data_IF_535806947950
#
_entry.id   IF_535806947950
#
_cell.length_a   1.000
_cell.length_b   1.000
_cell.length_c   1.000
_cell.angle_alpha   90.00
_cell.angle_beta   90.00
_cell.angle_gamma   90.00
#
_symmetry.space_group_name_H-M   'P 1'
#
loop_
_entity.id
_entity.type
_entity.pdbx_description
1 polymer ?
#
# COMPACT_ATOMS: atom_id res chain seq x y z
N UNK A 1 -40.01 -35.19 39.74
CA UNK A 1 -41.57 -35.54 39.63
C UNK A 1 -42.27 -34.42 39.10
N UNK A 2 -43.28 -34.92 38.74
CA UNK A 2 -43.87 -35.49 37.76
C UNK A 2 -44.21 -35.22 36.21
N UNK A 3 -43.71 -35.33 34.68
CA UNK A 3 -43.92 -36.03 34.15
C UNK A 3 -45.66 -36.31 33.98
N UNK A 4 -45.79 -35.48 33.01
CA UNK A 4 -46.12 -35.82 31.20
C UNK A 4 -47.54 -36.22 31.28
N UNK A 5 -48.24 -36.65 30.01
CA UNK A 5 -47.34 -36.74 28.30
C UNK A 5 -48.65 -37.15 27.26
N UNK A 6 -48.42 -37.29 25.69
CA UNK A 6 -48.95 -37.37 24.78
C UNK A 6 -49.56 -36.11 24.25
N UNK A 7 -50.27 -36.26 22.42
CA UNK A 7 -49.62 -37.33 21.87
C UNK A 7 -49.56 -36.67 20.20
N UNK A 8 -48.86 -37.60 19.08
CA UNK A 8 -49.01 -37.84 18.29
C UNK A 8 -50.24 -38.37 17.70
N UNK A 9 -50.51 -38.78 16.15
CA UNK A 9 -50.03 -39.68 15.38
C UNK A 9 -49.92 -39.23 13.65
N UNK A 10 -49.07 -39.59 12.88
CA UNK A 10 -49.02 -40.45 11.88
C UNK A 10 -49.40 -39.64 10.26
N UNK A 11 -48.59 -39.52 10.15
CA UNK A 11 -47.98 -40.29 8.57
C UNK A 11 -48.82 -40.00 7.40
N UNK A 12 -49.11 -39.02 6.27
CA UNK A 12 -48.62 -39.71 4.92
C UNK A 12 -48.01 -39.20 3.88
N UNK A 13 -47.05 -40.20 2.97
CA UNK A 13 -47.09 -40.94 2.10
C UNK A 13 -46.03 -39.73 0.82
N UNK A 14 -44.73 -40.24 1.10
CA UNK A 14 -44.02 -40.10 -0.23
C UNK A 14 -45.48 -40.14 -1.62
N UNK A 15 -44.87 -39.38 -2.74
CA UNK A 15 -44.88 -39.41 -4.04
C UNK A 15 -44.66 -38.35 -4.69
N UNK A 16 -43.81 -38.36 -5.40
CA UNK A 16 -43.53 -37.42 -6.71
C UNK A 16 -43.12 -35.85 -6.82
N UNK A 17 -42.41 -35.56 -7.23
CA UNK A 17 -41.50 -34.79 -8.47
C UNK A 17 -40.05 -35.02 -8.45
N UNK A 18 -39.71 -35.68 -9.42
CA UNK A 18 -38.53 -35.92 -9.77
C UNK A 18 -38.76 -35.47 -11.28
N UNK A 19 -38.51 -34.31 -11.98
CA UNK A 19 -38.51 -33.78 -13.40
C UNK A 19 -38.05 -32.01 -12.84
N UNK A 20 -36.59 -32.18 -13.72
CA UNK A 20 -35.81 -30.68 -14.30
C UNK A 20 -34.01 -31.17 -13.70
N UNK A 21 -33.61 -31.68 -13.69
CA UNK A 21 -32.24 -31.13 -13.81
C UNK A 21 -31.70 -32.08 -15.25
N UNK A 22 -31.67 -31.82 -16.07
CA UNK A 22 -31.52 -32.10 -17.59
C UNK A 22 -31.79 -30.97 -18.35
N UNK A 23 -30.77 -29.55 -18.39
CA UNK A 23 -30.95 -28.98 -19.92
C UNK A 23 -29.78 -27.94 -19.39
N UNK A 24 -28.68 -27.94 -18.52
CA UNK A 24 -27.97 -26.90 -18.76
C UNK A 24 -26.18 -27.67 -19.17
N UNK A 25 -26.10 -28.77 -19.30
CA UNK A 25 -24.97 -29.61 -19.29
C UNK A 25 -24.64 -29.81 -21.31
N UNK A 26 -25.00 -29.01 -22.19
CA UNK A 26 -25.60 -29.32 -23.26
C UNK A 26 -24.75 -27.66 -24.39
N UNK A 27 -25.17 -26.58 -23.25
CA UNK A 27 -24.19 -25.74 -23.62
C UNK A 27 -22.91 -25.01 -23.30
N UNK A 28 -22.24 -25.98 -22.74
CA UNK A 28 -20.77 -25.88 -22.22
C UNK A 28 -20.09 -26.40 -23.04
N UNK A 29 -20.55 -27.50 -24.08
CA UNK A 29 -19.94 -28.07 -24.97
C UNK A 29 -19.72 -27.75 -26.03
N UNK A 30 -20.40 -26.69 -26.75
CA UNK A 30 -20.11 -26.29 -28.15
C UNK A 30 -19.71 -24.94 -27.62
N UNK A 31 -19.14 -23.82 -26.70
CA UNK A 31 -18.15 -23.29 -26.60
C UNK A 31 -16.67 -22.93 -26.61
N UNK A 32 -16.42 -24.65 -26.52
CA UNK A 32 -14.66 -24.46 -26.13
C UNK A 32 -14.61 -25.75 -27.66
N UNK A 33 -15.33 -25.76 -28.22
CA UNK A 33 -14.72 -26.32 -29.81
C UNK A 33 -14.90 -25.06 -30.66
N UNK A 34 -14.83 -24.11 -30.42
CA UNK A 34 -15.07 -22.45 -31.53
C UNK A 34 -13.20 -21.74 -30.81
N UNK A 35 -12.51 -22.34 -30.25
CA UNK A 35 -11.07 -21.44 -30.13
C UNK A 35 -10.09 -22.22 -30.53
N UNK A 36 -10.03 -23.33 -30.76
CA UNK A 36 -9.10 -24.34 -31.81
C UNK A 36 -9.37 -24.39 -32.92
N UNK A 37 -9.57 -23.11 -33.73
CA UNK A 37 -9.33 -22.72 -35.35
C UNK A 37 -8.80 -21.55 -35.72
N UNK A 38 -7.53 -21.06 -35.04
CA UNK A 38 -6.69 -20.23 -35.49
C UNK A 38 -5.37 -19.94 -35.03
N UNK A 39 -4.64 -21.01 -35.42
CA UNK A 39 -3.63 -21.51 -34.97
C UNK A 39 -2.49 -21.97 -36.43
N UNK A 40 -2.27 -21.46 -37.13
CA UNK A 40 -1.36 -21.87 -38.50
C UNK A 40 -1.50 -19.49 -38.78
N UNK A 41 0.14 -19.69 -38.10
CA UNK A 41 1.09 -18.61 -38.97
C UNK A 41 1.85 -17.92 -38.35
N UNK A 42 3.10 -18.83 -37.43
CA UNK A 42 4.40 -18.37 -37.40
C UNK A 42 5.37 -19.86 -37.46
N UNK A 43 5.72 -19.97 -38.59
CA UNK A 43 6.99 -21.21 -39.09
C UNK A 43 8.08 -21.28 -38.06
N UNK A 44 8.35 -21.96 -37.32
CA UNK A 44 9.42 -22.21 -36.68
C UNK A 44 10.52 -21.90 -37.32
N UNK A 45 11.25 -20.32 -36.48
CA UNK A 45 13.14 -20.48 -37.05
C UNK A 45 13.73 -20.90 -35.70
N UNK A 46 13.92 -22.12 -36.03
CA UNK A 46 15.51 -22.77 -35.34
C UNK A 46 16.60 -21.83 -35.21
N UNK A 47 16.74 -21.19 -34.10
CA UNK A 47 17.75 -20.40 -33.84
C UNK A 47 19.59 -21.11 -34.39
N UNK A 48 20.01 -20.69 -35.35
CA UNK A 48 21.03 -21.09 -35.69
C UNK A 48 22.69 -20.77 -34.86
N UNK A 49 23.36 -22.00 -34.15
CA UNK A 49 24.07 -21.81 -33.22
C UNK A 49 25.38 -20.60 -33.62
N UNK A 50 24.84 -19.41 -32.99
CA UNK A 50 25.86 -18.00 -33.81
C UNK A 50 27.14 -18.44 -33.14
N UNK A 51 28.56 -18.05 -34.10
CA UNK A 51 29.42 -18.29 -33.37
C UNK A 51 29.64 -17.16 -32.52
N UNK A 52 30.45 -17.13 -31.09
CA UNK A 52 30.98 -17.02 -29.70
C UNK A 52 32.02 -15.35 -30.52
N UNK A 53 31.39 -14.15 -30.10
CA UNK A 53 32.42 -13.36 -30.01
C UNK A 53 31.98 -12.82 -28.27
N UNK A 54 33.77 -13.59 -28.03
CA UNK A 54 34.12 -13.94 -26.62
C UNK A 54 34.87 -12.14 -26.46
N UNK A 55 34.25 -11.13 -26.48
CA UNK A 55 34.85 -9.69 -26.11
C UNK A 55 35.66 -9.86 -24.47
N UNK A 56 36.80 -10.21 -24.73
CA UNK A 56 37.43 -9.96 -23.37
C UNK A 56 36.53 -9.00 -22.16
N UNK A 57 36.73 -9.27 -21.13
CA UNK A 57 35.92 -7.88 -20.49
C UNK A 57 37.50 -7.62 -19.76
N UNK A 58 37.93 -6.41 -19.87
CA UNK A 58 38.92 -5.64 -19.51
C UNK A 58 38.47 -5.16 -18.24
N UNK A 59 39.52 -5.72 -17.40
CA UNK A 59 39.45 -5.36 -15.79
C UNK A 59 39.85 -3.96 -15.66
N UNK A 60 38.51 -2.98 -15.02
CA UNK A 60 38.35 -2.05 -14.79
C UNK A 60 37.27 -1.22 -15.22
N UNK A 61 36.31 -1.81 -15.76
CA UNK A 61 34.88 -1.12 -16.26
C UNK A 61 34.34 -1.58 -14.46
N UNK A 62 34.50 -0.98 -13.63
CA UNK A 62 33.15 -0.49 -12.97
C UNK A 62 31.91 -0.14 -12.81
N UNK A 63 31.34 -1.09 -12.84
CA UNK A 63 29.72 -1.06 -13.16
C UNK A 63 29.45 0.64 -12.57
N UNK A 64 29.22 0.96 -13.34
CA UNK A 64 28.17 2.45 -13.63
C UNK A 64 27.00 1.71 -12.82
N UNK A 65 26.82 1.96 -11.48
CA UNK A 65 25.76 1.08 -10.90
C UNK A 65 24.70 2.00 -11.66
N UNK A 66 23.71 1.16 -12.33
CA UNK A 66 22.37 1.94 -12.87
C UNK A 66 21.65 2.54 -11.74
N UNK A 67 21.72 3.60 -12.10
CA UNK A 67 20.81 4.73 -10.91
C UNK A 67 19.84 4.20 -11.38
N UNK A 68 18.75 3.11 -10.51
CA UNK A 68 17.88 3.27 -10.52
C UNK A 68 16.55 4.06 -10.18
N UNK A 69 16.00 5.14 -10.96
CA UNK A 69 14.76 5.84 -10.61
C UNK A 69 13.42 4.37 -9.80
N UNK A 70 14.14 4.69 -8.21
CA UNK A 70 13.29 3.76 -8.07
C UNK A 70 11.35 3.98 -7.60
N UNK A 71 11.43 5.79 -7.65
CA UNK A 71 10.21 5.75 -7.56
C UNK A 71 10.05 7.10 -8.31
N UNK A 72 8.52 7.78 -8.63
CA UNK A 72 8.14 8.06 -9.40
C UNK A 72 6.82 9.38 -8.62
N UNK A 73 7.71 10.34 -8.13
CA UNK A 73 6.07 11.27 -7.30
C UNK A 73 5.66 12.24 -8.12
N UNK A 74 4.26 12.08 -7.25
CA UNK A 74 3.41 12.76 -8.17
C UNK A 74 2.34 13.87 -6.92
N UNK A 75 1.70 14.55 -7.27
CA UNK A 75 0.71 15.42 -6.91
C UNK A 75 -0.27 16.00 -7.62
N UNK A 76 -1.26 15.02 -7.14
CA UNK A 76 -2.38 14.94 -8.22
C UNK A 76 -3.69 16.11 -7.71
N UNK A 77 -4.70 16.52 -8.23
CA UNK A 77 -5.96 17.42 -7.65
C UNK A 77 -6.39 16.24 -7.35
N UNK A 78 -7.11 15.72 -8.09
CA UNK A 78 -8.05 14.51 -7.95
C UNK A 78 -8.04 13.72 -6.51
N UNK A 79 -6.87 13.36 -6.74
CA UNK A 79 -6.54 12.35 -5.52
C UNK A 79 -6.56 13.18 -4.00
N UNK A 80 -5.82 14.14 -4.30
CA UNK A 80 -5.89 14.97 -2.70
C UNK A 80 -6.89 15.48 -2.57
N UNK A 81 -7.65 15.80 -3.65
CA UNK A 81 -9.07 16.51 -3.02
C UNK A 81 -10.45 15.00 -2.37
N UNK A 82 -10.24 13.72 -2.58
CA UNK A 82 -10.56 12.73 -2.81
C UNK A 82 -10.17 12.16 -1.06
N UNK A 83 -8.86 12.63 -0.79
CA UNK A 83 -8.25 12.00 0.73
C UNK A 83 -9.10 13.11 1.38
N UNK A 84 -8.66 14.29 1.08
CA UNK A 84 -9.33 15.69 2.00
C UNK A 84 -11.04 15.43 2.34
N UNK A 85 -11.67 14.91 1.46
CA UNK A 85 -13.45 14.24 1.77
C UNK A 85 -13.19 13.26 2.61
N UNK A 86 -12.51 12.53 2.29
CA UNK A 86 -12.69 10.87 3.46
C UNK A 86 -12.20 11.26 4.46
N UNK A 87 -10.99 12.36 4.54
CA UNK A 87 -10.41 12.89 6.37
C UNK A 87 -11.71 13.56 6.65
N UNK A 88 -12.32 14.44 5.80
CA UNK A 88 -13.60 15.33 6.83
C UNK A 88 -14.77 14.47 7.48
N UNK A 89 -14.65 13.57 6.60
CA UNK A 89 -16.20 12.50 6.48
C UNK A 89 -15.70 11.94 7.83
N UNK A 90 -14.89 11.23 7.86
CA UNK A 90 -14.61 10.45 8.89
C UNK A 90 -14.16 11.43 10.26
N UNK A 91 -13.49 12.76 10.12
CA UNK A 91 -13.40 13.90 11.53
C UNK A 91 -15.30 13.94 11.86
N UNK A 92 -16.30 14.48 11.07
CA UNK A 92 -17.23 14.48 11.24
C UNK A 92 -18.23 13.03 12.09
N UNK A 93 -17.81 11.88 11.40
CA UNK A 93 -17.82 10.73 12.33
C UNK A 93 -17.63 10.59 13.71
N UNK A 94 -16.35 11.63 14.12
CA UNK A 94 -15.83 10.90 15.18
C UNK A 94 -14.55 9.85 14.89
N UNK A 95 -14.10 9.25 14.07
CA UNK A 95 -13.12 8.41 13.81
C UNK A 95 -12.01 8.99 13.65
N UNK A 96 -11.26 8.03 14.58
CA UNK A 96 -9.61 8.22 14.02
C UNK A 96 -9.46 8.55 13.04
N UNK A 97 -8.68 9.63 12.98
CA UNK A 97 -7.47 9.84 11.71
C UNK A 97 -6.04 9.52 11.83
N UNK A 98 -5.48 8.99 12.97
CA UNK A 98 -4.30 8.25 13.14
C UNK A 98 -4.38 7.51 13.97
N UNK A 99 -3.51 6.23 13.75
CA UNK A 99 -3.05 5.23 14.90
C UNK A 99 -2.80 5.77 16.37
N UNK A 100 -2.71 5.99 17.18
CA UNK A 100 -2.46 6.04 18.70
C UNK A 100 -0.97 5.39 18.59
N UNK A 101 -0.17 6.17 19.06
CA UNK A 101 1.38 5.94 18.69
C UNK A 101 1.38 4.92 20.42
N UNK A 102 0.85 5.20 21.26
CA UNK A 102 0.69 4.07 22.65
C UNK A 102 -0.66 3.80 23.05
N UNK A 103 -1.16 3.03 24.03
CA UNK A 103 -2.44 2.09 24.07
C UNK A 103 -2.67 3.04 25.06
N UNK A 104 -2.33 4.36 25.73
CA UNK A 104 -3.01 5.30 26.66
C UNK A 104 -2.46 6.68 25.99
N UNK A 105 -2.45 6.43 24.86
CA UNK A 105 -2.73 7.99 24.09
C UNK A 105 -4.64 8.03 23.69
N UNK A 106 -5.45 8.42 23.86
CA UNK A 106 -6.54 8.79 23.81
C UNK A 106 -6.13 8.86 21.65
N UNK A 107 -6.86 8.40 21.10
CA UNK A 107 -7.14 8.34 19.79
C UNK A 107 -6.51 9.59 19.42
N UNK A 108 -5.09 10.35 19.39
CA UNK A 108 -4.95 11.53 19.62
C UNK A 108 -4.99 12.43 18.88
N UNK A 109 -5.20 13.13 18.91
CA UNK A 109 -5.25 14.56 17.73
C UNK A 109 -4.15 14.30 17.12
N UNK A 110 -3.58 14.07 15.92
CA UNK A 110 -2.09 14.86 15.30
C UNK A 110 -2.66 16.24 15.24
N UNK A 111 -2.14 17.10 14.82
CA UNK A 111 -2.34 18.37 14.42
C UNK A 111 -3.54 17.83 13.69
N UNK A 112 -4.64 18.44 13.19
CA UNK A 112 -5.69 17.50 12.44
C UNK A 112 -4.86 17.66 10.93
N UNK A 113 -4.68 16.20 10.22
CA UNK A 113 -3.56 16.44 9.21
C UNK A 113 -4.19 17.68 7.97
N UNK A 114 -5.63 17.68 8.10
CA UNK A 114 -6.51 19.08 7.58
C UNK A 114 -6.97 19.88 8.38
N UNK A 115 -5.89 20.23 9.43
CA UNK A 115 -6.88 20.72 10.76
C UNK A 115 -7.73 22.41 10.40
N UNK A 116 -7.54 22.45 9.83
CA UNK A 116 -8.00 24.12 9.77
C UNK A 116 -8.71 24.45 7.67
N UNK A 117 -9.89 23.03 7.55
CA UNK A 117 -11.16 23.95 6.97
C UNK A 117 -11.63 24.46 8.39
N UNK A 118 -11.46 25.69 8.42
CA UNK A 118 -10.38 26.71 7.84
C UNK A 118 -9.41 27.45 8.94
N UNK A 119 -8.43 28.17 8.05
CA UNK A 119 -7.33 28.82 8.58
C UNK A 119 -7.32 30.47 9.08
N UNK A 120 -7.24 31.22 9.56
CA UNK A 120 -7.83 32.31 10.38
C UNK A 120 -7.95 33.64 8.87
N UNK A 121 -9.08 33.64 9.24
CA UNK A 121 -9.80 34.79 8.27
C UNK A 121 -10.96 34.57 7.62
N UNK A 122 -10.93 33.65 6.40
CA UNK A 122 -12.36 33.46 5.53
C UNK A 122 -13.31 33.03 5.88
N UNK A 123 -14.88 32.86 6.24
CA UNK A 123 -15.86 32.73 5.82
C UNK A 123 -15.97 32.43 4.56
N UNK A 124 -16.11 30.61 4.34
CA UNK A 124 -16.83 30.24 2.98
C UNK A 124 -18.30 31.18 2.86
N UNK A 125 -18.06 31.67 2.03
CA UNK A 125 -19.60 31.72 1.37
C UNK A 125 -20.47 30.61 1.49
N UNK A 126 -21.74 31.09 1.79
CA UNK A 126 -22.99 30.09 1.79
C UNK A 126 -22.98 29.10 1.07
N UNK A 127 -22.33 29.29 -0.37
CA UNK A 127 -22.56 28.60 -1.55
C UNK A 127 -21.81 27.69 -1.46
N UNK A 128 -20.46 28.15 -1.09
CA UNK A 128 -19.25 27.22 -1.13
C UNK A 128 -19.30 26.48 0.50
N UNK A 129 -19.62 26.87 1.61
CA UNK A 129 -19.91 25.90 2.24
C UNK A 129 -20.96 24.95 2.19
N UNK A 130 -22.21 24.78 1.35
CA UNK A 130 -23.04 24.11 1.02
C UNK A 130 -22.75 22.87 -0.09
N UNK A 131 -21.79 23.54 -1.23
CA UNK A 131 -21.43 22.98 -2.11
C UNK A 131 -20.33 21.44 -1.10
N UNK A 132 -19.43 22.23 -0.34
CA UNK A 132 -18.32 21.88 0.23
C UNK A 132 -19.40 20.51 1.55
N UNK A 133 -20.08 20.75 2.47
CA UNK A 133 -20.84 20.30 2.80
C UNK A 133 -21.45 18.98 2.59
N UNK A 134 -22.51 18.88 1.24
CA UNK A 134 -22.76 18.16 0.30
C UNK A 134 -21.89 17.28 0.09
N UNK A 135 -20.99 17.35 -0.41
CA UNK A 135 -19.60 16.60 -0.53
C UNK A 135 -19.24 15.95 0.19
N UNK A 136 -19.07 16.40 1.72
CA UNK A 136 -18.75 15.49 2.88
C UNK A 136 -19.89 14.94 3.22
N UNK A 137 -21.40 15.28 3.17
CA UNK A 137 -22.06 14.39 3.20
C UNK A 137 -22.22 13.07 2.66
N UNK A 138 -22.25 12.73 1.11
CA UNK A 138 -22.04 12.02 0.56
C UNK A 138 -20.68 10.83 0.78
N UNK A 139 -19.57 11.65 1.23
CA UNK A 139 -18.24 10.24 1.47
C UNK A 139 -19.05 9.85 2.77
N UNK A 140 -19.67 10.76 4.04
CA UNK A 140 -19.72 10.42 5.30
C UNK A 140 -20.89 8.85 5.02
N UNK A 141 -21.84 8.92 4.08
CA UNK A 141 -22.85 7.90 3.48
C UNK A 141 -22.15 6.88 3.07
N UNK A 142 -21.11 7.20 2.13
CA UNK A 142 -20.81 5.98 1.17
C UNK A 142 -19.43 5.19 1.12
N UNK A 143 -18.17 6.35 1.39
CA UNK A 143 -17.00 6.35 1.24
C UNK A 143 -16.55 6.32 2.83
N UNK A 144 -16.36 6.79 3.82
CA UNK A 144 -16.08 7.30 5.32
C UNK A 144 -15.71 6.06 5.90
N UNK A 145 -16.43 5.19 6.15
CA UNK A 145 -16.54 3.70 6.54
C UNK A 145 -15.50 2.64 5.84
N UNK A 146 -15.03 2.62 4.39
CA UNK A 146 -14.49 2.08 3.77
C UNK A 146 -13.27 1.96 3.83
N UNK A 147 -12.34 1.13 3.93
CA UNK A 147 -10.65 1.25 4.03
C UNK A 147 -10.49 1.00 2.90
N UNK A 148 -9.00 2.03 2.68
CA UNK A 148 -8.17 2.76 1.91
C UNK A 148 -7.82 1.84 1.30
N UNK A 149 -7.24 0.72 1.97
CA UNK A 149 -6.37 -0.27 1.59
C UNK A 149 -6.80 -1.31 0.92
N UNK A 150 -7.88 -1.69 1.59
CA UNK A 150 -8.53 -3.43 1.53
C UNK A 150 -9.49 -3.55 0.77
N UNK A 151 -10.61 -2.27 0.51
CA UNK A 151 -11.58 -1.68 -0.29
C UNK A 151 -11.22 -1.92 -1.65
N UNK A 152 -11.75 -2.39 -2.45
CA UNK A 152 -11.91 -2.78 -3.85
C UNK A 152 -12.49 -1.52 -4.61
N UNK A 153 -13.18 -1.45 -4.15
CA UNK A 153 -14.44 -0.13 -5.06
C UNK A 153 -13.09 1.06 -4.68
N UNK A 154 -12.64 1.55 -3.26
CA UNK A 154 -11.87 2.37 -2.97
C UNK A 154 -10.59 2.17 -4.19
N UNK A 155 -9.92 1.22 -3.93
CA UNK A 155 -8.79 1.33 -4.99
C UNK A 155 -9.01 1.37 -6.40
N UNK A 156 -9.88 1.67 -7.00
CA UNK A 156 -10.60 1.33 -8.31
C UNK A 156 -10.85 2.91 -8.49
N UNK A 157 -11.53 3.69 -7.26
CA UNK A 157 -11.52 4.89 -7.61
C UNK A 157 -10.45 5.88 -7.37
N UNK A 158 -9.03 5.33 -6.46
CA UNK A 158 -8.24 6.03 -6.17
C UNK A 158 -7.20 5.80 -7.77
N UNK A 159 -7.16 4.88 -8.11
CA UNK A 159 -6.48 4.95 -9.47
C UNK A 159 -6.60 5.35 -10.22
N UNK A 160 -8.71 5.44 -10.33
CA UNK A 160 -9.03 6.31 -11.77
C UNK A 160 -8.85 7.55 -11.12
N UNK A 161 -8.85 8.29 -10.14
CA UNK A 161 -8.63 9.79 -9.60
C UNK A 161 -7.33 10.51 -10.17
N UNK A 162 -6.35 9.02 -10.05
CA UNK A 162 -4.65 9.12 -10.37
C UNK A 162 -4.26 9.50 -11.80
N UNK A 163 -5.40 8.81 -12.43
CA UNK A 163 -5.22 9.44 -14.14
C UNK A 163 -5.15 10.29 -14.69
N UNK A 164 -6.95 10.65 -13.58
CA UNK A 164 -7.19 12.06 -14.19
C UNK A 164 -6.74 13.01 -13.62
N UNK A 165 -5.24 12.83 -13.15
CA UNK A 165 -4.64 14.52 -12.26
C UNK A 165 -4.79 15.27 -13.53
N UNK A 166 -4.70 15.16 -14.76
CA UNK A 166 -4.23 16.50 -15.86
C UNK A 166 -5.47 16.86 -15.93
N UNK A 167 -6.93 16.24 -15.69
CA UNK A 167 -8.62 16.49 -15.89
C UNK A 167 -9.00 18.22 -15.38
N UNK A 168 -9.36 18.68 -16.25
CA UNK A 168 -10.08 20.07 -15.07
C UNK A 168 -11.46 19.27 -14.48
N UNK A 169 -12.36 18.02 -14.99
CA UNK A 169 -13.45 18.07 -14.92
C UNK A 169 -13.37 16.22 -14.86
N UNK A 170 -13.87 15.53 -14.44
CA UNK A 170 -14.32 14.10 -14.36
C UNK A 170 -15.64 13.43 -15.10
N UNK A 171 -16.41 14.26 -15.43
CA UNK A 171 -17.44 14.12 -15.94
C UNK A 171 -17.73 13.92 -17.82
N UNK A 172 -16.24 14.34 -18.07
CA UNK A 172 -15.73 14.75 -19.63
C UNK A 172 -16.07 15.47 -20.28
N UNK A 173 -16.67 17.03 -19.60
CA UNK A 173 -17.00 18.80 -20.28
C UNK A 173 -16.04 19.01 -20.94
N UNK A 174 -14.44 19.25 -20.73
CA UNK A 174 -13.31 19.21 -21.17
C UNK A 174 -13.11 18.57 -22.10
N UNK A 175 -13.48 17.01 -22.65
CA UNK A 175 -13.33 16.24 -23.45
C UNK A 175 -13.41 15.15 -23.06
N UNK A 176 -13.55 13.87 -24.22
CA UNK A 176 -13.96 12.79 -23.78
C UNK A 176 -12.71 11.58 -22.97
N UNK A 177 -11.53 12.29 -22.92
CA UNK A 177 -10.30 11.52 -22.68
C UNK A 177 -10.51 12.09 -20.50
N UNK A 178 -11.43 13.08 -20.25
CA UNK A 178 -11.87 12.97 -18.89
C UNK A 178 -13.24 13.00 -18.69
N UNK A 179 -13.59 11.77 -19.38
CA UNK A 179 -14.65 10.80 -18.71
C UNK A 179 -13.88 9.54 -18.32
N UNK A 180 -14.54 9.95 -16.15
CA UNK A 180 -13.85 9.42 -15.49
C UNK A 180 -14.27 8.10 -15.45
N UNK A 181 -15.52 7.74 -16.03
CA UNK A 181 -16.53 6.55 -16.14
C UNK A 181 -16.62 6.10 -14.36
N UNK A 182 -16.60 7.11 -13.27
CA UNK A 182 -17.03 6.81 -12.38
C UNK A 182 -18.40 7.27 -12.14
N UNK A 183 -19.06 6.47 -10.84
CA UNK A 183 -20.53 6.86 -10.56
C UNK A 183 -20.97 8.40 -10.54
N UNK A 184 -21.96 8.43 -11.55
CA UNK A 184 -22.44 9.81 -11.91
C UNK A 184 -22.51 10.57 -10.13
N UNK A 185 -23.02 9.97 -9.05
CA UNK A 185 -23.19 10.88 -7.82
C UNK A 185 -21.94 11.17 -7.34
N UNK A 186 -21.21 10.21 -7.37
CA UNK A 186 -19.28 10.52 -7.25
C UNK A 186 -18.76 12.10 -7.95
N UNK A 187 -18.65 11.66 -9.07
CA UNK A 187 -18.40 12.75 -9.85
C UNK A 187 -18.89 13.76 -9.82
N UNK A 188 -20.15 13.92 -9.42
CA UNK A 188 -21.31 15.22 -9.25
C UNK A 188 -20.65 15.84 -7.60
N UNK A 189 -20.15 14.89 -6.39
CA UNK A 189 -19.35 15.16 -5.16
C UNK A 189 -18.18 16.05 -5.53
N UNK A 190 -17.63 15.17 -6.46
CA UNK A 190 -16.04 15.77 -6.50
C UNK A 190 -16.01 16.87 -7.54
N UNK A 191 -16.96 16.71 -8.21
CA UNK A 191 -16.66 18.13 -8.80
C UNK A 191 -17.54 19.60 -8.18
N UNK A 192 -18.53 19.25 -7.42
CA UNK A 192 -19.43 20.16 -6.51
C UNK A 192 -18.01 21.39 -5.46
N UNK A 193 -17.52 19.87 -5.10
CA UNK A 193 -16.49 20.47 -4.30
C UNK A 193 -15.14 21.04 -4.65
N UNK A 194 -14.89 20.50 -6.00
CA UNK A 194 -13.60 20.81 -6.82
C UNK A 194 -13.24 22.04 -6.64
N UNK A 195 -14.44 23.10 -7.01
CA UNK A 195 -13.94 24.58 -7.54
C UNK A 195 -13.59 24.98 -5.58
N UNK A 196 -14.60 24.83 -4.94
CA UNK A 196 -14.09 24.81 -3.16
C UNK A 196 -13.16 24.95 -3.19
N UNK A 197 -11.75 23.47 -3.32
CA UNK A 197 -11.14 22.55 -2.77
C UNK A 197 -9.81 23.62 -3.69
N UNK A 198 -9.72 23.79 -4.98
CA UNK A 198 -9.01 24.63 -5.58
C UNK A 198 -8.91 26.21 -5.27
N UNK A 199 -9.99 27.07 -4.66
CA UNK A 199 -9.65 27.86 -4.40
C UNK A 199 -9.01 28.53 -2.81
N UNK A 200 -9.65 27.29 -2.15
CA UNK A 200 -9.24 27.39 -0.89
C UNK A 200 -7.98 27.03 0.04
N UNK A 201 -7.93 25.39 -0.60
CA UNK A 201 -7.08 24.77 0.11
C UNK A 201 -5.86 24.09 -0.97
N UNK A 202 -6.21 23.51 -2.08
CA UNK A 202 -4.91 22.96 -3.10
C UNK A 202 -3.48 23.71 -3.38
N UNK A 203 -3.74 24.93 -3.64
CA UNK A 203 -2.56 25.90 -3.69
C UNK A 203 -1.73 25.68 -2.27
N UNK A 204 -2.29 25.18 -1.11
CA UNK A 204 -1.45 25.09 0.22
C UNK A 204 -0.83 23.57 0.21
N UNK A 205 -2.08 22.80 0.21
CA UNK A 205 -2.01 21.47 0.00
C UNK A 205 -0.74 21.05 -0.82
N UNK A 206 -0.95 21.29 -2.41
CA UNK A 206 -0.21 20.83 -3.29
C UNK A 206 1.62 21.67 -3.18
N UNK A 207 1.71 22.79 -2.53
CA UNK A 207 2.84 23.48 -2.31
C UNK A 207 3.35 22.47 -1.19
N UNK A 208 2.98 21.92 0.10
CA UNK A 208 3.08 21.23 0.76
C UNK A 208 3.38 19.45 0.39
N UNK A 209 2.61 18.90 -1.08
CA UNK A 209 3.23 17.97 -1.20
C UNK A 209 4.60 18.00 -1.84
N UNK A 210 4.87 19.16 -2.69
CA UNK A 210 5.84 19.74 -4.18
C UNK A 210 6.88 19.86 -2.60
N UNK A 211 7.06 20.14 -1.22
CA UNK A 211 7.94 20.79 -0.85
C UNK A 211 8.36 19.53 0.04
N UNK A 212 7.81 18.22 0.26
CA UNK A 212 8.07 17.26 1.00
C UNK A 212 8.68 16.05 -0.40
N UNK A 213 8.35 16.39 -1.77
CA UNK A 213 8.67 15.57 -2.72
C UNK A 213 10.26 16.31 -3.01
N UNK A 214 10.75 17.22 -2.77
CA UNK A 214 12.00 17.95 -2.88
C UNK A 214 13.10 17.54 -1.73
N UNK A 215 12.40 17.71 -0.52
CA UNK A 215 13.23 16.91 0.65
C UNK A 215 13.22 15.63 0.50
N UNK A 216 12.36 14.51 0.41
CA UNK A 216 12.13 13.53 -0.18
C UNK A 216 13.69 13.14 -1.55
N UNK A 217 13.30 13.62 -2.14
CA UNK A 217 13.89 13.31 -3.92
C UNK A 217 15.31 12.74 -3.45
N UNK A 218 16.46 13.94 -2.64
CA UNK A 218 17.60 14.13 -2.71
C UNK A 218 17.69 12.50 -2.07
N UNK A 219 17.85 12.04 -0.83
CA UNK A 219 17.82 10.81 -0.03
C UNK A 219 17.28 9.64 -0.74
N UNK A 220 16.21 9.71 -1.71
CA UNK A 220 15.83 8.66 -2.55
C UNK A 220 16.87 8.30 -3.76
N UNK A 221 17.20 9.77 -4.26
CA UNK A 221 18.51 9.50 -4.75
C UNK A 221 19.80 9.18 -4.74
N UNK A 222 20.11 8.97 -3.27
CA UNK A 222 21.32 9.14 -2.44
C UNK A 222 21.32 7.33 -2.15
N UNK A 223 19.95 7.00 -1.81
CA UNK A 223 20.30 5.86 -1.13
C UNK A 223 19.70 4.95 -1.95
N UNK A 224 18.35 4.97 -2.72
CA UNK A 224 17.31 4.18 -3.76
C UNK A 224 17.78 2.90 -4.00
N UNK A 225 18.74 3.18 -4.77
CA UNK A 225 19.39 1.86 -5.33
C UNK A 225 20.18 0.99 -5.19
N UNK A 226 20.56 1.46 -3.34
CA UNK A 226 20.91 0.86 -2.63
C UNK A 226 19.77 -0.34 -1.82
N UNK A 227 19.21 0.61 -1.33
CA UNK A 227 17.75 0.17 -0.68
C UNK A 227 17.22 -1.10 -1.34
N UNK A 228 16.92 -0.81 -2.61
CA UNK A 228 16.50 -1.17 -3.72
C UNK A 228 16.87 -2.77 -3.43
N UNK A 229 18.10 -2.70 -4.19
CA UNK A 229 18.93 -3.90 -4.15
C UNK A 229 19.42 -5.02 -3.01
N UNK A 230 18.90 -4.19 -2.07
CA UNK A 230 19.19 -4.56 -0.55
C UNK A 230 17.90 -5.10 -0.25
N UNK A 231 16.74 -4.62 -0.26
CA UNK A 231 15.40 -5.36 -0.02
C UNK A 231 15.22 -6.73 -1.06
N UNK A 232 15.13 -6.62 -2.43
CA UNK A 232 14.91 -7.31 -3.37
C UNK A 232 15.98 -8.62 -2.96
N UNK A 233 17.11 -8.46 -2.27
CA UNK A 233 18.01 -10.25 -2.37
C UNK A 233 17.46 -10.61 -0.77
N UNK A 234 17.13 -9.64 0.10
CA UNK A 234 16.49 -10.39 1.49
C UNK A 234 15.01 -10.76 1.28
N UNK A 235 14.15 -10.26 0.24
CA UNK A 235 12.94 -11.27 -0.33
C UNK A 235 13.10 -11.77 -1.05
N UNK A 236 14.37 -12.10 -1.79
CA UNK A 236 14.40 -13.18 -2.62
C UNK A 236 13.87 -13.02 -4.12
N UNK A 237 13.52 -12.08 -4.07
CA UNK A 237 12.39 -11.47 -5.38
C UNK A 237 13.09 -10.19 -6.03
N UNK A 238 12.13 -9.90 -7.05
CA UNK A 238 13.11 -8.74 -8.09
C UNK A 238 12.56 -7.15 -7.78
N UNK A 239 13.16 -6.66 -7.43
CA UNK A 239 12.59 -4.94 -7.54
C UNK A 239 11.78 -4.73 -9.13
N UNK A 240 10.79 -4.10 -8.81
CA UNK A 240 9.82 -3.57 -9.80
C UNK A 240 10.94 -2.92 -11.29
N UNK A 241 11.18 -3.42 -12.21
CA UNK A 241 11.66 -2.68 -13.54
C UNK A 241 11.04 -1.32 -14.02
N UNK A 242 9.93 -1.36 -13.27
CA UNK A 242 9.40 0.38 -13.57
C UNK A 242 9.76 1.05 -12.33
N UNK A 243 10.00 2.39 -12.44
CA UNK A 243 9.69 3.17 -11.51
C UNK A 243 8.12 2.90 -10.28
N UNK A 244 8.27 2.68 -9.39
CA UNK A 244 6.70 2.40 -8.65
C UNK A 244 6.79 3.79 -8.21
N UNK A 245 4.95 4.22 -8.71
CA UNK A 245 4.17 5.51 -8.52
C UNK A 245 4.12 5.98 -7.21
N UNK A 246 4.59 7.08 -6.80
CA UNK A 246 4.01 7.10 -5.27
C UNK A 246 3.32 8.61 -6.26
N UNK A 247 2.05 8.68 -5.06
CA UNK A 247 0.83 9.97 -5.16
C UNK A 247 0.83 10.53 -3.94
N UNK A 248 1.52 11.63 -3.41
CA UNK A 248 1.70 12.45 -2.38
C UNK A 248 0.09 13.44 -1.76
N UNK A 249 -0.30 13.28 -1.05
CA UNK A 249 -1.63 13.85 -0.53
C UNK A 249 -0.99 14.15 0.62
N UNK A 250 -1.96 15.59 1.00
CA UNK A 250 -1.87 15.95 2.50
C UNK A 250 -2.27 14.94 3.56
N UNK A 251 -3.25 14.28 2.84
CA UNK A 251 -4.03 12.57 4.12
C UNK A 251 -3.45 11.35 3.52
N UNK A 252 -3.22 10.59 4.11
CA UNK A 252 -3.02 9.69 3.26
C UNK A 252 -3.52 8.04 4.76
N UNK A 253 -4.67 8.36 5.30
CA UNK A 253 -5.41 7.44 5.93
C UNK A 253 -4.55 7.40 7.04
N UNK A 254 -4.78 6.38 8.21
CA UNK A 254 -4.46 6.54 9.47
C UNK A 254 -3.04 6.35 10.05
N UNK A 255 -2.62 5.72 8.82
CA UNK A 255 -0.63 5.24 9.33
C UNK A 255 0.10 6.32 8.47
N UNK A 256 -0.84 7.60 7.67
CA UNK A 256 -0.07 7.93 6.93
C UNK A 256 0.40 7.97 5.71
N UNK A 257 0.71 6.48 5.57
CA UNK A 257 0.67 5.85 4.01
C UNK A 257 0.25 4.47 3.81
N UNK A 258 0.20 4.04 2.40
CA UNK A 258 -0.34 2.61 1.97
C UNK A 258 -0.04 2.17 0.66
N UNK A 259 -0.05 0.96 0.43
CA UNK A 259 0.45 0.40 -0.97
C UNK A 259 -0.86 -0.09 -1.41
N UNK A 260 -1.04 0.15 -3.03
CA UNK A 260 -2.32 -0.66 -3.35
C UNK A 260 -0.49 -1.85 -4.40
N UNK A 261 -1.53 -2.96 -4.43
CA UNK A 261 -0.60 -3.84 -5.06
C UNK A 261 -0.92 -4.19 -6.84
N UNK A 262 -1.90 -4.45 -6.68
CA UNK A 262 -2.31 -3.82 -8.62
C UNK A 262 -3.10 -2.98 -9.57
N UNK A 263 -2.08 -1.77 -9.91
CA UNK A 263 -0.86 -1.67 -10.18
C UNK A 263 -0.09 -1.47 -9.06
N UNK A 264 1.10 -1.82 -8.72
CA UNK A 264 1.86 -0.83 -7.79
C UNK A 264 2.01 0.45 -7.20
N UNK A 265 1.00 0.83 -6.11
CA UNK A 265 1.29 2.69 -6.01
C UNK A 265 1.21 2.63 -4.79
N UNK A 266 2.13 3.47 -4.41
CA UNK A 266 1.98 4.30 -3.08
C UNK A 266 1.82 5.23 -2.77
N UNK A 267 0.59 5.38 -1.71
CA UNK A 267 -0.16 6.88 -1.40
C UNK A 267 0.44 7.14 0.17
N UNK A 268 1.18 8.34 0.01
CA UNK A 268 2.08 8.97 0.89
C UNK A 268 1.19 10.29 1.33
N UNK A 269 1.39 10.43 2.85
CA UNK A 269 0.93 11.73 3.67
C UNK A 269 1.88 13.00 3.69
N UNK A 270 2.23 13.90 2.73
CA UNK A 270 2.75 14.94 3.21
C UNK A 270 2.82 15.73 4.25
N UNK A 271 1.43 15.67 5.17
CA UNK A 271 1.18 16.44 6.34
C UNK A 271 1.74 15.67 7.32
N UNK A 272 1.71 14.26 7.13
CA UNK A 272 1.68 13.36 8.50
C UNK A 272 3.46 13.93 9.00
N UNK A 273 3.66 14.28 10.23
CA UNK A 273 5.06 13.97 11.09
C UNK A 273 6.04 12.92 10.89
N UNK A 274 5.44 11.83 10.81
CA UNK A 274 5.86 10.47 10.71
C UNK A 274 6.62 10.20 9.46
N UNK A 275 6.26 10.80 8.61
CA UNK A 275 6.60 11.13 7.03
C UNK A 275 7.93 11.76 6.90
N UNK A 276 8.32 12.27 7.64
CA UNK A 276 9.31 13.20 7.34
C UNK A 276 11.21 12.92 7.65
N UNK A 277 12.42 13.21 6.35
CA UNK A 277 13.28 13.44 6.80
C UNK A 277 13.74 11.91 6.36
N UNK A 278 14.63 11.50 7.46
CA UNK A 278 15.38 9.66 7.33
C UNK A 278 13.67 8.98 7.26
N UNK A 279 12.32 9.45 8.16
CA UNK A 279 11.40 8.36 8.50
C UNK A 279 10.71 8.56 6.64
N UNK A 280 10.63 9.64 6.28
CA UNK A 280 10.37 9.50 4.44
C UNK A 280 10.80 8.21 3.86
N UNK A 281 12.17 7.85 3.60
CA UNK A 281 13.06 6.95 3.82
C UNK A 281 12.49 5.55 3.64
N UNK A 282 12.34 5.33 4.53
CA UNK A 282 12.15 4.34 5.72
C UNK A 282 10.19 3.86 4.74
N UNK A 283 9.45 4.48 5.20
CA UNK A 283 8.10 4.72 4.97
C UNK A 283 7.87 4.25 3.82
N UNK A 284 8.54 5.12 2.34
CA UNK A 284 8.36 4.57 1.17
C UNK A 284 8.69 3.26 0.36
N UNK A 285 9.91 2.96 1.30
CA UNK A 285 10.81 1.59 1.26
C UNK A 285 9.90 -0.13 1.94
N UNK A 286 9.51 0.89 2.90
CA UNK A 286 8.47 -0.43 3.80
C UNK A 286 7.71 -1.06 2.55
N UNK A 287 6.29 0.63 2.26
CA UNK A 287 5.12 0.52 1.43
C UNK A 287 5.65 -0.89 -0.02
N UNK A 288 6.71 0.03 -0.51
CA UNK A 288 7.29 -0.99 -1.53
C UNK A 288 7.35 -2.23 -1.29
N UNK A 289 8.05 -2.51 -0.10
CA UNK A 289 8.37 -4.18 0.14
C UNK A 289 7.25 -5.07 0.77
N UNK A 290 5.85 -4.26 0.55
CA UNK A 290 4.48 -5.15 0.12
C UNK A 290 4.08 -6.30 -0.79
N UNK A 291 4.68 -5.52 -2.07
CA UNK A 291 4.77 -6.73 -2.89
C UNK A 291 5.57 -7.37 -3.06
N UNK A 292 7.35 -6.77 -2.96
CA UNK A 292 8.70 -7.60 -3.27
C UNK A 292 8.38 -8.85 -2.16
N UNK A 293 7.64 -8.84 -1.33
CA UNK A 293 7.80 -9.78 -0.22
C UNK A 293 6.66 -10.87 0.57
N UNK A 294 6.11 -11.13 -0.69
CA UNK A 294 4.84 -11.81 -0.76
C UNK A 294 5.58 -13.18 -0.48
N UNK A 295 6.43 -13.58 -1.06
CA UNK A 295 7.32 -14.56 -0.86
C UNK A 295 7.79 -15.10 1.17
N UNK A 296 8.07 -14.25 1.87
CA UNK A 296 7.86 -14.75 2.97
C UNK A 296 6.41 -14.20 3.81
N UNK A 297 5.80 -13.30 3.64
CA UNK A 297 4.17 -13.41 3.80
C UNK A 297 3.74 -15.42 3.69
N UNK A 298 3.87 -15.75 2.93
CA UNK A 298 3.71 -17.11 2.24
C UNK A 298 4.16 -17.79 2.82
N UNK A 299 5.79 -17.79 3.48
CA UNK A 299 6.24 -18.61 4.35
C UNK A 299 6.27 -18.87 5.67
N UNK A 300 5.44 -17.48 6.29
CA UNK A 300 5.02 -17.27 7.56
C UNK A 300 3.55 -18.17 7.58
N UNK A 301 2.73 -17.94 6.69
CA UNK A 301 1.67 -18.74 6.65
C UNK A 301 2.14 -20.52 6.47
N UNK A 302 3.05 -20.84 5.90
CA UNK A 302 3.38 -22.02 6.23
C UNK A 302 3.46 -22.55 7.58
N UNK A 303 4.75 -21.49 8.11
CA UNK A 303 4.87 -22.57 9.45
C UNK A 303 4.11 -21.72 10.71
N UNK A 304 3.24 -21.05 10.51
CA UNK A 304 2.10 -20.69 11.53
C UNK A 304 1.23 -21.72 11.32
N UNK A 305 0.47 -22.68 10.43
CA UNK A 305 -0.06 -24.13 9.62
C UNK A 305 0.72 -25.11 10.22
N UNK A 306 1.92 -25.46 10.12
CA UNK A 306 2.98 -26.69 10.02
C UNK A 306 2.77 -26.38 11.89
N UNK A 307 2.57 -25.56 12.22
CA UNK A 307 2.91 -25.67 13.82
C UNK A 307 1.67 -25.31 14.76
N UNK A 308 0.58 -25.78 13.77
CA UNK A 308 -0.82 -25.04 14.58
C UNK A 308 -0.97 -24.07 15.40
N UNK A 309 -0.24 -23.09 14.97
CA UNK A 309 -0.42 -21.71 15.65
C UNK A 309 -1.08 -20.59 15.16
N UNK A 310 -1.65 -20.08 16.18
CA UNK A 310 -2.75 -18.73 15.11
C UNK A 310 -1.54 -18.05 14.53
N UNK A 311 -2.06 -17.40 13.56
CA UNK A 311 -1.72 -16.71 12.28
C UNK A 311 -1.30 -15.03 13.11
N UNK A 312 -0.54 -14.66 13.31
CA UNK A 312 -0.51 -13.38 14.28
C UNK A 312 -0.18 -12.38 12.77
N UNK A 313 -1.31 -11.44 12.15
CA UNK A 313 -1.27 -10.88 10.83
C UNK A 313 0.04 -9.50 10.92
N UNK A 314 0.10 -9.16 12.09
CA UNK A 314 0.86 -8.04 12.51
C UNK A 314 2.46 -8.22 12.64
N UNK A 315 2.94 -9.25 12.50
CA UNK A 315 4.28 -10.23 12.37
C UNK A 315 4.86 -9.38 10.95
N UNK A 316 3.84 -9.57 9.98
CA UNK A 316 4.08 -9.63 8.89
C UNK A 316 4.49 -7.97 8.13
N UNK A 317 4.21 -7.33 9.18
CA UNK A 317 4.48 -5.66 8.58
C UNK A 317 5.36 -5.43 9.93
N UNK A 318 5.34 -6.12 10.88
CA UNK A 318 7.05 -6.48 11.76
C UNK A 318 8.58 -6.51 11.34
N UNK A 319 7.99 -7.49 10.13
CA UNK A 319 9.23 -8.14 9.60
C UNK A 319 9.96 -7.11 8.42
N UNK A 320 8.81 -6.37 7.95
CA UNK A 320 9.01 -5.28 6.46
C UNK A 320 9.53 -4.12 7.48
N UNK A 321 8.54 -3.16 8.44
CA UNK A 321 8.94 -2.47 9.23
C UNK A 321 10.66 -2.49 9.43
N UNK A 322 10.89 -3.60 10.53
CA UNK A 322 12.16 -3.82 11.05
C UNK A 322 13.30 -4.67 9.73
N UNK A 323 13.07 -4.76 8.53
CA UNK A 323 14.39 -5.29 7.53
C UNK A 323 14.84 -3.75 7.09
N UNK A 324 13.34 -2.39 6.55
CA UNK A 324 13.51 -1.17 5.85
C UNK A 324 14.84 -0.69 6.96
N UNK A 325 13.73 -0.50 8.35
CA UNK A 325 14.46 0.11 9.62
C UNK A 325 16.00 -0.16 9.31
N UNK A 326 16.55 -1.12 9.87
CA UNK A 326 17.98 -1.54 9.56
C UNK A 326 18.77 -0.95 8.60
N UNK A 327 18.33 -1.17 6.89
CA UNK A 327 18.87 -1.19 5.87
C UNK A 327 18.84 0.36 5.34
N UNK A 328 17.81 1.22 6.35
CA UNK A 328 17.88 2.89 6.21
C UNK A 328 18.91 3.64 6.97
N UNK A 329 19.39 2.52 8.70
CA UNK A 329 20.26 2.77 9.36
C UNK A 329 21.58 2.72 9.00
N UNK A 330 21.81 1.83 8.12
CA UNK A 330 22.59 1.25 7.85
C UNK A 330 23.50 2.28 6.46
N UNK A 331 22.51 2.45 5.67
CA UNK A 331 22.45 3.46 4.79
C UNK A 331 23.07 4.88 5.04
N UNK A 332 22.42 5.38 6.09
CA UNK A 332 22.49 6.74 6.57
C UNK A 332 24.05 6.90 7.77
N UNK A 333 24.09 5.97 8.11
CA UNK A 333 25.13 5.74 9.21
C UNK A 333 26.69 5.55 8.23
N UNK A 334 26.51 5.24 7.10
CA UNK A 334 27.64 5.19 6.01
C UNK A 334 28.11 6.92 6.11
N UNK A 335 27.42 7.98 6.18
CA UNK A 335 27.91 9.44 6.67
C UNK A 335 28.45 9.25 7.72
N UNK A 336 28.99 8.82 8.58
CA UNK A 336 29.68 8.88 9.63
C UNK A 336 28.57 9.36 11.08
N UNK A 337 29.38 9.60 12.01
CA UNK A 337 28.57 9.69 13.68
C UNK A 337 27.61 10.66 13.87
N UNK A 338 27.51 11.08 12.94
CA UNK A 338 26.27 12.64 12.77
C UNK A 338 25.09 12.01 11.86
N UNK A 339 25.47 11.41 10.84
CA UNK A 339 24.14 10.69 9.91
C UNK A 339 23.83 9.29 11.00
N UNK A 340 24.67 8.46 11.46
CA UNK A 340 23.99 7.53 12.82
C UNK A 340 23.18 8.30 13.84
N UNK A 341 23.31 9.03 14.88
CA UNK A 341 22.58 9.80 15.29
C UNK A 341 21.53 10.15 15.06
N UNK A 342 21.55 11.23 13.62
CA UNK A 342 20.27 11.28 12.93
C UNK A 342 19.61 10.14 12.56
N UNK A 343 19.88 8.62 11.87
CA UNK A 343 19.09 8.03 11.65
C UNK A 343 18.46 7.40 13.06
N UNK A 344 19.50 7.35 14.29
CA UNK A 344 18.50 6.66 15.13
C UNK A 344 17.28 7.33 16.29
N UNK A 345 18.00 8.52 15.92
CA UNK A 345 16.79 9.50 15.77
C UNK A 345 15.78 9.97 15.09
N UNK A 346 15.62 9.41 13.54
CA UNK A 346 14.41 9.87 13.25
C UNK A 346 13.82 8.57 12.39
N UNK A 347 14.25 7.31 12.56
CA UNK A 347 14.51 6.10 12.28
C UNK A 347 12.39 5.75 12.69
N UNK A 348 11.89 5.44 12.07
CA UNK A 348 10.01 5.22 12.14
C UNK A 348 10.00 4.32 13.25
N UNK A 349 10.54 2.86 12.93
CA UNK A 349 10.73 1.97 13.63
C UNK A 349 10.79 2.41 15.09
N UNK A 350 11.83 3.47 15.63
CA UNK A 350 12.65 3.67 16.85
C UNK A 350 11.81 4.84 17.20
N UNK A 351 11.50 5.78 16.74
CA UNK A 351 10.64 7.14 17.01
C UNK A 351 9.47 6.64 17.12
N UNK A 352 8.32 6.24 16.49
CA UNK A 352 7.16 5.72 16.82
C UNK A 352 6.61 4.51 18.41
N UNK A 353 7.63 3.93 17.99
CA UNK A 353 7.49 3.39 19.64
C UNK A 353 6.51 2.46 19.08
N UNK A 354 6.61 1.21 18.30
CA UNK A 354 6.22 0.24 17.55
C UNK A 354 6.22 -0.98 18.96
N UNK A 355 7.31 -0.46 19.88
CA UNK A 355 8.02 -1.04 21.30
C UNK A 355 6.53 -0.92 21.62
N UNK A 356 5.40 -0.49 21.94
CA UNK A 356 4.29 -0.38 22.77
C UNK A 356 4.29 -2.25 22.69
N UNK A 357 3.13 -2.68 24.25
CA UNK A 357 2.49 -3.24 24.27
C UNK A 357 2.31 -4.73 23.32
N UNK A 358 3.39 -5.55 22.34
CA UNK A 358 2.61 -6.11 21.74
C UNK A 358 4.08 -6.13 20.30
N UNK A 359 4.60 -5.32 20.22
CA UNK A 359 5.92 -5.71 19.17
C UNK A 359 7.09 -6.02 19.89
N UNK A 360 7.18 -5.48 21.07
CA UNK A 360 8.44 -6.70 22.00
C UNK A 360 8.84 -7.60 21.83
N UNK A 361 8.11 -8.06 21.69
CA UNK A 361 8.38 -9.78 21.87
C UNK A 361 8.39 -10.30 19.78
N UNK A 362 7.63 -9.14 19.05
CA UNK A 362 8.64 -9.47 17.65
C UNK A 362 9.69 -9.08 17.83
N UNK A 363 10.10 -7.67 18.06
CA UNK A 363 11.54 -7.27 18.29
C UNK A 363 12.36 -8.00 18.92
N UNK A 364 12.06 -8.79 19.81
CA UNK A 364 13.14 -9.56 20.60
C UNK A 364 13.23 -10.85 19.93
N UNK A 365 12.47 -11.20 19.35
CA UNK A 365 12.12 -12.52 18.11
C UNK A 365 12.94 -12.25 16.55
N UNK A 366 13.05 -10.87 16.48
CA UNK A 366 13.68 -10.41 15.14
C UNK A 366 15.11 -10.51 15.22
N UNK A 367 15.44 -9.39 16.21
CA UNK A 367 16.82 -9.22 16.21
C UNK A 367 17.83 -11.00 16.80
N UNK A 368 16.87 -11.56 17.72
CA UNK A 368 17.64 -13.08 17.16
C UNK A 368 17.44 -13.90 16.39
N UNK A 369 16.72 -13.85 15.42
CA UNK A 369 16.53 -15.09 14.37
C UNK A 369 16.68 -13.87 12.96
N UNK A 370 15.86 -12.85 13.01
CA UNK A 370 15.86 -12.29 11.71
C UNK A 370 16.97 -11.48 11.21
N UNK A 371 17.34 -10.50 12.38
CA UNK A 371 19.01 -10.01 11.86
C UNK A 371 20.16 -10.68 11.49
N UNK A 372 20.37 -11.97 11.83
CA UNK A 372 21.88 -12.73 11.32
C UNK A 372 21.23 -13.19 10.18
N UNK A 373 20.06 -13.07 9.92
CA UNK A 373 19.64 -13.31 8.26
C UNK A 373 19.93 -12.19 7.60
N UNK A 374 19.73 -11.20 7.69
CA UNK A 374 19.89 -9.68 7.28
C UNK A 374 21.47 -9.65 7.43
N UNK A 375 22.14 -9.68 8.61
CA UNK A 375 23.53 -9.64 8.34
C UNK A 375 24.46 -10.39 7.28
N UNK A 376 23.95 -12.28 7.40
CA UNK A 376 24.34 -12.86 5.99
C UNK A 376 24.35 -11.95 4.72
N UNK A 377 23.06 -11.81 4.24
CA UNK A 377 22.01 -11.22 3.46
C UNK A 377 23.57 -9.77 3.02
N UNK A 378 23.55 -9.23 3.48
CA UNK A 378 24.49 -7.90 3.60
C UNK A 378 26.07 -8.52 3.31
N UNK A 379 26.43 -9.53 4.00
CA UNK A 379 27.97 -10.44 3.84
C UNK A 379 28.32 -11.13 2.35
N UNK A 380 26.91 -11.65 1.79
CA UNK A 380 26.62 -12.61 0.69
C UNK A 380 27.02 -14.15 1.21
N UNK A 381 26.74 -13.84 2.48
CA UNK A 381 27.14 -15.32 2.96
C UNK A 381 25.93 -16.10 3.33
N UNK A 382 24.99 -15.38 3.05
CA UNK A 382 23.16 -16.33 3.21
C UNK A 382 23.28 -17.45 1.95
N UNK A 383 22.76 -18.50 2.28
CA UNK A 383 22.17 -19.70 1.67
C UNK A 383 20.94 -18.98 1.06
N UNK A 384 20.46 -19.90 0.20
CA UNK A 384 18.94 -20.31 -0.12
C UNK A 384 18.03 -20.35 0.81
N UNK A 385 18.38 -21.52 1.47
CA UNK A 385 17.14 -21.69 2.81
C UNK A 385 17.40 -20.60 3.77
N UNK A 386 18.31 -19.85 3.97
CA UNK A 386 18.40 -19.34 5.42
C UNK A 386 17.24 -18.32 5.92
N UNK A 387 16.76 -18.16 4.54
CA UNK A 387 15.46 -17.34 4.78
C UNK A 387 13.84 -18.02 5.99
N UNK A 388 14.30 -18.81 5.49
CA UNK A 388 12.91 -20.41 5.52
C UNK A 388 13.28 -20.59 7.03
N UNK A 389 14.82 -20.99 7.46
CA UNK A 389 15.21 -21.35 8.58
C UNK A 389 15.01 -20.33 9.45
N UNK A 390 15.48 -18.79 9.33
CA UNK A 390 14.90 -17.43 9.94
C UNK A 390 13.88 -17.16 10.82
N UNK A 391 12.65 -17.35 9.55
CA UNK A 391 11.13 -17.24 9.35
C UNK A 391 10.94 -18.33 10.22
N UNK A 392 10.55 -19.60 10.02
CA UNK A 392 10.75 -20.53 11.28
C UNK A 392 10.97 -20.57 12.68
N UNK A 393 12.58 -19.91 12.91
CA UNK A 393 12.90 -19.70 14.47
C UNK A 393 12.27 -18.12 15.08
N UNK A 394 12.30 -16.88 13.82
CA UNK A 394 11.13 -16.17 14.54
C UNK A 394 9.46 -16.61 15.01
N UNK A 395 8.74 -17.39 14.02
CA UNK A 395 7.71 -18.19 14.37
C UNK A 395 7.69 -19.20 16.00
N UNK A 396 8.48 -19.68 16.03
CA UNK A 396 8.85 -20.52 17.02
C UNK A 396 8.74 -19.53 18.41
N UNK A 397 9.70 -18.94 18.49
CA UNK A 397 9.85 -18.16 19.23
C UNK A 397 8.81 -17.12 19.85
N UNK A 398 7.81 -17.17 19.24
CA UNK A 398 6.15 -16.16 19.20
C UNK A 398 5.15 -17.23 19.89
#
# INVERSE_FOLDING_TARGET
>A
MRIAPQGAPRARTLAAATRKWRRSGVVILLAMLGLMALAIEAAAQVPVPGKGSSRARKPGEQLEAAQYPVFEFHSGFWNNLHHVLYEQARIREQRPLARPETPNQRAGTLPKLSAGLPGPGEVLTAEEARAWGEAVDYYVRTLGNRDLLFDSDMTILKNRLVEMANCGDLSGRSGAGCASGLKAELVAALESAAGVYRARWWNEHDRANRAWIAAATPLVQEHGTLLAEQLARVYQSEWPTKRIRVDVCVYAGVHGGYTTLDPLHITISSGDVRNQGAAALEVLFHEASHDLAEGVRNALLREYRQRSKPVRRELWDAILFYTTTEFVKQAISREGTAGRKRAEQEAYWDRHRLTARGWQNFQRALDRHWKPYLEAVMLGSAGPDDIERALARVVEAL
#
